data_IF_239293048017
#
_entry.id   IF_239293048017
#
_cell.length_a   1.000
_cell.length_b   1.000
_cell.length_c   1.000
_cell.angle_alpha   90.00
_cell.angle_beta   90.00
_cell.angle_gamma   90.00
#
_symmetry.space_group_name_H-M   'P 1'
#
loop_
_entity.id
_entity.type
_entity.pdbx_description
1 polymer ?
#
# COMPACT_ATOMS: atom_id res chain seq x y z
N UNK A 1 8.87 -6.89 -8.01
CA UNK A 1 7.17 -6.78 -8.08
C UNK A 1 6.96 -6.22 -6.79
N UNK A 2 7.35 -5.17 -6.51
CA UNK A 2 6.95 -4.90 -4.63
C UNK A 2 5.82 -4.75 -4.19
N UNK A 3 4.96 -3.86 -5.06
CA UNK A 3 3.47 -3.69 -4.60
C UNK A 3 2.64 -4.28 -4.63
N UNK A 4 2.67 -5.45 -5.35
CA UNK A 4 1.72 -6.84 -5.37
C UNK A 4 2.39 -7.52 -3.88
N UNK A 5 3.49 -7.45 -3.51
CA UNK A 5 4.04 -7.97 -2.12
C UNK A 5 3.42 -7.15 -0.94
N UNK A 6 3.37 -5.71 -1.37
CA UNK A 6 2.60 -4.74 -0.14
C UNK A 6 1.35 -5.22 -0.34
N UNK A 7 0.59 -5.34 -1.43
CA UNK A 7 -0.67 -5.41 -1.31
C UNK A 7 -1.40 -6.96 -0.84
N UNK A 8 -0.62 -7.35 -1.17
CA UNK A 8 -1.24 -9.37 -0.54
C UNK A 8 -0.87 -9.43 1.02
N UNK A 9 0.21 -8.73 1.30
CA UNK A 9 0.41 -8.59 2.62
C UNK A 9 -0.44 -8.06 3.66
N UNK A 10 -0.44 -6.30 3.52
CA UNK A 10 -1.61 -5.71 4.18
C UNK A 10 -3.28 -6.09 3.85
N UNK A 11 -3.53 -6.96 2.79
CA UNK A 11 -4.72 -8.13 2.23
C UNK A 11 -4.71 -9.03 3.64
N UNK A 12 -3.29 -9.24 4.06
CA UNK A 12 -3.56 -10.59 5.18
C UNK A 12 -3.71 -9.90 6.78
N UNK A 13 -3.92 -8.62 6.62
CA UNK A 13 -3.91 -7.87 8.34
C UNK A 13 -5.20 -8.53 8.79
N UNK A 14 -5.64 -9.18 9.43
CA UNK A 14 -6.98 -9.32 10.29
C UNK A 14 -7.60 -8.86 11.34
N UNK A 15 -6.29 -7.69 11.79
CA UNK A 15 -6.95 -7.22 13.02
C UNK A 15 -7.35 -5.80 12.68
N UNK A 16 -8.73 -5.54 12.45
CA UNK A 16 -9.70 -4.38 12.32
C UNK A 16 -8.85 -3.04 13.08
N UNK A 17 -8.45 -2.87 14.30
CA UNK A 17 -7.97 -2.11 14.76
C UNK A 17 -7.03 -1.36 13.64
N UNK A 18 -6.11 -2.64 13.14
CA UNK A 18 -5.05 -2.11 12.15
C UNK A 18 -5.64 -1.68 10.81
N UNK A 19 -6.72 -2.21 10.28
CA UNK A 19 -7.07 -1.80 8.96
C UNK A 19 -7.31 -0.39 8.94
N UNK A 20 -8.40 -0.11 9.67
CA UNK A 20 -8.76 1.08 10.47
C UNK A 20 -7.74 2.08 10.18
N UNK A 21 -6.84 1.76 10.40
CA UNK A 21 -5.82 2.59 10.43
C UNK A 21 -4.82 3.01 9.08
N UNK A 22 -5.21 1.96 8.42
CA UNK A 22 -4.12 1.60 7.06
C UNK A 22 -4.79 2.31 5.92
N UNK A 23 -4.31 2.65 4.82
CA UNK A 23 -5.51 2.78 3.50
C UNK A 23 -5.34 1.23 2.77
N UNK A 24 -5.80 0.46 3.34
CA UNK A 24 -5.80 -1.23 3.21
C UNK A 24 -6.80 -0.94 1.75
N UNK A 25 -7.69 -0.54 1.34
CA UNK A 25 -8.64 -0.51 0.17
C UNK A 25 -7.82 0.10 -0.97
N UNK A 26 -7.25 1.53 -0.45
CA UNK A 26 -6.32 2.27 -1.75
C UNK A 26 -5.11 1.13 -2.37
N UNK A 27 -4.40 0.53 -1.28
CA UNK A 27 -3.21 -0.44 -1.56
C UNK A 27 -3.78 -1.46 -2.05
N UNK A 28 -4.94 -1.71 -2.17
CA UNK A 28 -5.24 -3.10 -2.45
C UNK A 28 -5.73 -2.94 -4.19
N UNK A 29 -6.30 -1.74 -4.30
CA UNK A 29 -6.86 -1.23 -5.41
C UNK A 29 -5.53 -0.91 -6.45
N UNK A 30 -4.69 -0.36 -5.93
CA UNK A 30 -3.30 -0.46 -6.81
C UNK A 30 -2.88 -1.67 -6.91
N UNK A 31 -2.77 -2.85 -6.48
CA UNK A 31 -2.55 -3.72 -6.75
C UNK A 31 -3.42 -4.65 -7.35
N UNK A 32 -4.12 -4.18 -7.52
CA UNK A 32 -5.57 -4.53 -8.88
C UNK A 32 -5.04 -4.05 -10.13
N UNK A 33 -4.56 -2.69 -10.03
CA UNK A 33 -4.11 -1.48 -10.96
C UNK A 33 -3.05 -2.70 -11.77
N UNK A 34 -2.27 -2.49 -11.23
CA UNK A 34 -0.53 -3.56 -11.24
C UNK A 34 -0.56 -4.75 -11.86
N UNK A 35 -1.27 -5.63 -11.34
CA UNK A 35 -1.79 -7.19 -11.98
C UNK A 35 -2.53 -7.54 -12.70
N UNK A 36 -3.75 -6.79 -12.92
CA UNK A 36 -4.39 -7.19 -14.14
C UNK A 36 -4.59 -6.01 -15.12
N UNK A 37 -4.17 -4.91 -15.08
CA UNK A 37 -4.48 -3.49 -15.63
C UNK A 37 -2.56 -3.13 -16.48
N UNK A 38 -2.09 -3.79 -16.20
CA UNK A 38 -0.34 -2.93 -16.57
C UNK A 38 -0.20 -2.02 -17.92
N UNK A 39 -1.22 -2.35 -18.58
CA UNK A 39 -1.45 -0.93 -19.79
C UNK A 39 -2.11 0.00 -19.45
N UNK A 40 -2.80 -0.04 -18.28
CA UNK A 40 -3.57 0.77 -17.68
C UNK A 40 -2.70 1.30 -16.54
N UNK A 41 -2.02 1.29 -16.62
CA UNK A 41 -1.10 2.19 -15.21
C UNK A 41 -0.83 3.29 -15.50
N UNK A 42 -1.05 4.76 -14.97
CA UNK A 42 -0.89 5.73 -14.65
C UNK A 42 0.45 6.01 -14.03
N UNK A 43 1.51 6.18 -14.61
CA UNK A 43 3.01 6.12 -14.58
C UNK A 43 3.39 7.70 -13.77
N UNK A 44 2.22 8.72 -13.68
CA UNK A 44 2.25 9.57 -12.42
C UNK A 44 2.37 9.42 -11.19
N UNK A 45 1.11 8.46 -11.33
CA UNK A 45 0.31 8.12 -9.84
C UNK A 45 1.51 6.60 -9.35
N UNK A 46 1.92 5.97 -10.20
CA UNK A 46 3.03 4.92 -9.94
C UNK A 46 4.56 5.63 -9.22
N UNK A 47 4.61 7.03 -9.98
CA UNK A 47 5.98 7.49 -9.53
C UNK A 47 5.68 8.50 -8.40
N UNK A 48 4.18 9.16 -8.13
CA UNK A 48 4.12 9.58 -6.33
C UNK A 48 4.04 8.67 -5.59
N UNK A 49 3.28 7.29 -5.69
CA UNK A 49 3.36 5.96 -5.09
C UNK A 49 4.93 5.90 -4.31
N UNK A 50 5.40 5.69 -4.95
CA UNK A 50 7.10 5.10 -4.85
C UNK A 50 7.53 6.34 -4.06
N UNK A 51 7.12 7.72 -4.44
CA UNK A 51 8.16 8.68 -3.80
C UNK A 51 7.80 9.25 -2.15
N UNK A 52 6.15 9.32 -2.12
CA UNK A 52 5.54 9.92 -1.04
C UNK A 52 4.47 8.67 -0.52
N UNK A 53 3.97 8.17 -1.35
CA UNK A 53 2.90 6.73 -0.36
C UNK A 53 3.36 5.95 0.25
N UNK A 54 4.74 5.52 -0.44
CA UNK A 54 5.48 4.29 0.43
C UNK A 54 6.14 4.92 1.45
N UNK A 55 6.93 5.51 1.39
CA UNK A 55 7.48 6.41 2.46
C UNK A 55 6.74 6.74 3.98
N UNK A 56 6.08 7.32 3.46
CA UNK A 56 4.77 7.59 4.68
C UNK A 56 3.99 6.21 4.77
N UNK A 57 3.11 5.60 4.15
CA UNK A 57 2.84 4.25 4.70
C UNK A 57 4.17 3.51 5.92
N UNK A 58 5.67 3.52 5.53
CA UNK A 58 6.60 2.74 6.44
C UNK A 58 6.52 3.64 7.58
N UNK A 59 6.24 4.72 7.57
CA UNK A 59 6.24 6.08 8.88
C UNK A 59 4.70 5.57 9.80
N UNK A 60 3.77 5.10 9.40
CA UNK A 60 2.71 4.88 9.61
C UNK A 60 2.60 3.96 10.59
N UNK A 61 3.43 2.66 9.75
CA UNK A 61 3.72 1.38 10.31
C UNK A 61 4.08 1.18 11.89
N UNK A 62 5.26 2.20 11.37
CA UNK A 62 6.05 2.33 12.46
C UNK A 62 5.66 3.15 13.95
N UNK A 63 4.89 4.22 13.62
CA UNK A 63 3.91 4.76 14.29
C UNK A 63 2.76 3.92 15.49
N UNK A 64 2.07 3.07 14.18
CA UNK A 64 1.13 1.64 14.77
C UNK A 64 2.42 0.93 15.72
N UNK A 65 3.18 0.66 15.61
CA UNK A 65 4.16 -0.57 16.46
C UNK A 65 4.90 0.08 17.74
N UNK A 66 5.33 1.65 17.51
CA UNK A 66 5.67 2.30 18.61
C UNK A 66 6.62 2.30 18.12
N UNK A 67 7.44 1.68 17.14
CA UNK A 67 8.67 2.48 16.79
C UNK A 67 9.24 4.17 16.44
N UNK A 68 9.40 4.34 17.59
CA UNK A 68 9.95 5.69 17.42
C UNK A 68 11.16 6.09 16.98
#
# INVERSE_FOLDING_TARGET
MCFVQIGELVNKIKSEKYKLKLPVKDIIGFRNIITHHYDGINYHIAEQTIAENIPQLKILIEEILGES
#
